data_IF_293019874884
#
_entry.id   IF_293019874884
#
_cell.length_a   1.000
_cell.length_b   1.000
_cell.length_c   1.000
_cell.angle_alpha   90.00
_cell.angle_beta   90.00
_cell.angle_gamma   90.00
#
_symmetry.space_group_name_H-M   'P 1'
#
loop_
_entity.id
_entity.type
_entity.pdbx_description
1 polymer ?
#
# COMPACT_ATOMS: atom_id res chain seq x y z
N UNK A 1 16.65 -18.00 -8.11
CA UNK A 1 15.70 -18.51 -6.03
C UNK A 1 14.62 -18.74 -6.73
N UNK A 2 13.66 -19.79 -6.86
CA UNK A 2 12.55 -19.85 -7.27
C UNK A 2 11.61 -19.79 -5.71
N UNK A 3 10.72 -18.83 -5.56
CA UNK A 3 9.69 -18.13 -4.52
C UNK A 3 9.26 -19.66 -3.94
N UNK A 4 8.97 -19.87 -3.03
CA UNK A 4 8.50 -20.64 -2.52
C UNK A 4 6.88 -19.96 -1.93
N UNK A 5 6.25 -20.56 -2.95
CA UNK A 5 4.69 -20.36 -2.23
C UNK A 5 4.32 -20.25 -1.18
N UNK A 6 3.97 -19.43 -0.39
CA UNK A 6 3.50 -19.61 0.92
C UNK A 6 2.33 -20.44 0.35
N UNK A 7 1.91 -21.76 1.57
CA UNK A 7 0.10 -22.59 1.37
C UNK A 7 -0.66 -22.04 2.42
N UNK A 8 -0.51 -20.77 2.73
CA UNK A 8 -1.68 -20.10 3.61
C UNK A 8 -2.70 -19.43 2.80
N UNK A 9 -3.84 -19.92 2.61
CA UNK A 9 -4.50 -19.31 2.06
C UNK A 9 -4.63 -17.80 2.25
N UNK A 10 -4.15 -16.99 1.14
CA UNK A 10 -4.33 -15.22 1.62
C UNK A 10 -6.28 -15.46 1.63
N UNK A 11 -6.49 -14.57 2.50
CA UNK A 11 -7.98 -14.18 2.95
C UNK A 11 -8.54 -13.59 1.22
N UNK A 12 -9.74 -14.03 1.03
CA UNK A 12 -9.90 -13.73 0.08
C UNK A 12 -10.85 -11.58 0.43
N UNK A 13 -10.00 -11.02 0.02
CA UNK A 13 -10.85 -10.01 0.22
C UNK A 13 -11.40 -9.03 -1.38
N UNK A 14 -12.52 -8.73 -0.67
CA UNK A 14 -13.01 -8.02 -1.60
C UNK A 14 -13.35 -6.84 -1.57
N UNK A 15 -12.62 -6.07 -3.04
CA UNK A 15 -12.76 -4.73 -3.05
C UNK A 15 -14.03 -4.00 -2.79
N UNK A 16 -13.98 -2.78 -2.45
CA UNK A 16 -15.18 -2.24 -1.87
C UNK A 16 -15.10 -0.68 -2.35
N UNK A 17 -13.41 -0.58 -2.75
CA UNK A 17 -13.67 1.02 -3.63
C UNK A 17 -12.05 0.67 -4.16
N UNK A 18 -12.73 1.56 -5.79
CA UNK A 18 -11.34 1.73 -6.54
C UNK A 18 -11.64 3.52 -6.47
N UNK A 19 -9.77 4.23 -6.73
CA UNK A 19 -9.63 5.32 -6.62
C UNK A 19 -8.50 5.64 -7.59
N UNK A 20 -7.96 6.84 -7.65
CA UNK A 20 -7.26 7.12 -8.48
C UNK A 20 -6.26 8.19 -7.32
N UNK A 21 -4.94 8.51 -7.70
CA UNK A 21 -4.56 9.94 -6.91
C UNK A 21 -3.18 10.15 -7.84
N UNK A 22 -2.61 11.10 -7.93
CA UNK A 22 -1.25 11.70 -8.42
C UNK A 22 0.02 11.03 -7.57
N UNK A 23 0.94 10.65 -8.36
CA UNK A 23 1.98 10.03 -7.04
C UNK A 23 2.94 10.98 -6.58
N UNK A 24 3.41 10.78 -6.00
CA UNK A 24 3.92 12.34 -5.14
C UNK A 24 4.80 13.03 -6.10
N UNK A 25 5.55 12.78 -6.87
CA UNK A 25 6.35 13.19 -7.96
C UNK A 25 5.62 14.11 -8.55
N UNK A 26 4.12 13.93 -8.94
CA UNK A 26 3.09 14.02 -9.96
C UNK A 26 3.12 13.62 -11.71
N UNK A 27 4.13 12.34 -11.18
CA UNK A 27 4.77 12.22 -12.71
C UNK A 27 3.48 11.17 -13.69
N UNK A 28 2.50 9.89 -12.32
CA UNK A 28 1.74 9.53 -12.71
C UNK A 28 0.55 9.41 -11.97
N UNK A 29 -0.35 9.07 -12.13
CA UNK A 29 -1.62 8.42 -11.93
C UNK A 29 -1.72 6.89 -11.30
N UNK A 30 -2.19 6.67 -9.68
CA UNK A 30 -1.89 5.41 -9.12
C UNK A 30 -3.21 5.31 -9.02
N UNK A 31 -3.96 3.90 -9.39
CA UNK A 31 -4.46 3.27 -9.30
C UNK A 31 -5.00 2.58 -8.04
N UNK A 32 -5.75 2.78 -6.94
CA UNK A 32 -5.62 1.41 -5.46
C UNK A 32 -6.57 1.15 -5.18
N UNK A 33 -6.92 -0.04 -4.46
CA UNK A 33 -8.20 -0.13 -4.18
C UNK A 33 -8.12 -0.58 -2.80
N UNK A 34 -9.06 0.09 -2.13
CA UNK A 34 -9.68 -0.44 -0.15
C UNK A 34 -10.88 -1.55 -0.91
N UNK A 35 -10.50 -2.56 -0.03
CA UNK A 35 -11.17 -4.06 0.33
C UNK A 35 -11.11 -4.27 1.52
N UNK A 36 -11.46 -5.36 2.26
CA UNK A 36 -11.87 -6.20 3.21
C UNK A 36 -11.94 -7.17 2.85
N UNK A 37 -11.64 -7.91 4.17
CA UNK A 37 -11.83 -9.96 4.48
C UNK A 37 -13.14 -9.88 4.92
N UNK A 38 -13.35 -11.18 4.97
CA UNK A 38 -14.57 -11.50 5.63
C UNK A 38 -15.18 -11.23 6.79
N UNK A 39 -13.79 -10.93 7.86
CA UNK A 39 -14.05 -10.08 8.41
C UNK A 39 -13.97 -9.01 9.04
N UNK A 40 -14.16 -8.01 7.73
CA UNK A 40 -14.44 -7.01 7.72
C UNK A 40 -12.59 -6.23 8.23
N UNK A 41 -12.38 -6.56 7.76
CA UNK A 41 -10.70 -5.91 8.26
C UNK A 41 -10.14 -5.23 6.80
N UNK A 42 -9.96 -4.18 7.22
CA UNK A 42 -9.48 -2.99 6.00
C UNK A 42 -8.14 -3.54 5.61
N UNK A 43 -8.48 -3.57 4.29
CA UNK A 43 -6.65 -3.63 3.22
C UNK A 43 -6.62 -2.62 2.23
N UNK A 44 -4.66 -2.54 1.77
CA UNK A 44 -5.11 -1.54 0.26
C UNK A 44 -4.21 -1.94 -0.20
N UNK A 45 -4.30 -1.44 -1.70
CA UNK A 45 -3.34 -2.19 -2.35
C UNK A 45 -3.43 -0.98 -3.42
N UNK A 46 -1.89 -1.23 -4.28
CA UNK A 46 -1.54 -0.08 -5.60
C UNK A 46 -2.58 -1.38 -6.84
N UNK A 47 -3.15 -0.88 -7.37
CA UNK A 47 -3.85 -1.23 -8.12
C UNK A 47 -3.10 -1.57 -9.51
N UNK A 48 -2.71 -0.43 -9.83
CA UNK A 48 -1.89 0.03 -10.92
C UNK A 48 -0.65 1.69 -11.18
N UNK A 49 -0.49 1.57 -11.70
CA UNK A 49 0.38 2.75 -12.25
C UNK A 49 0.45 3.51 -13.53
N UNK A 50 0.21 4.62 -14.19
CA UNK A 50 0.13 4.59 -15.70
C UNK A 50 1.94 5.38 -16.01
N UNK A 51 3.08 5.27 -14.74
CA UNK A 51 4.50 5.89 -15.32
C UNK A 51 5.30 4.48 -15.25
N UNK A 52 4.72 3.64 -15.69
CA UNK A 52 5.33 1.93 -16.02
C UNK A 52 6.20 1.37 -14.96
N UNK A 53 6.89 2.41 -13.76
CA UNK A 53 7.24 1.76 -13.06
C UNK A 53 7.07 0.79 -12.02
N UNK A 54 7.97 -0.07 -11.35
CA UNK A 54 7.34 -1.31 -10.47
C UNK A 54 6.67 -1.37 -9.54
N UNK A 55 5.53 -1.95 -9.34
CA UNK A 55 4.75 -1.75 -8.15
C UNK A 55 4.72 -3.08 -7.61
N UNK A 56 4.28 -3.24 -6.17
CA UNK A 56 3.60 -4.62 -5.83
C UNK A 56 2.09 -4.74 -5.65
N UNK A 57 1.13 -5.52 -6.02
CA UNK A 57 -0.24 -5.66 -5.93
C UNK A 57 -0.53 -6.23 -4.69
N UNK A 58 0.60 -6.10 -3.64
CA UNK A 58 -0.18 -6.43 -2.49
C UNK A 58 -1.06 -5.65 -1.63
N UNK A 59 -1.84 -6.35 -0.83
CA UNK A 59 -2.99 -6.17 0.49
C UNK A 59 -2.03 -6.01 1.64
N UNK A 60 -2.23 -4.74 2.23
CA UNK A 60 -1.76 -4.13 3.02
C UNK A 60 -2.77 -4.34 4.23
N UNK A 61 -2.98 -4.40 5.43
CA UNK A 61 -3.05 -4.32 6.55
C UNK A 61 -3.47 -2.49 6.92
N UNK A 62 -4.76 -2.09 6.65
CA UNK A 62 -5.04 -0.98 7.53
C UNK A 62 -4.30 -0.66 8.85
N UNK A 63 -4.89 -1.28 10.00
CA UNK A 63 -3.89 -1.67 11.40
C UNK A 63 -2.51 -1.30 10.79
N UNK A 64 -1.61 -2.42 10.15
CA UNK A 64 -0.12 -2.47 10.05
C UNK A 64 0.31 -1.12 9.14
N UNK A 65 -0.73 0.01 8.81
CA UNK A 65 -0.10 0.95 8.05
C UNK A 65 -0.35 2.07 9.43
N UNK A 66 -1.68 1.73 10.41
CA UNK A 66 -1.57 3.01 11.37
C UNK A 66 -0.74 2.74 12.45
N UNK A 67 0.03 1.46 12.81
CA UNK A 67 0.94 0.74 13.55
C UNK A 67 2.81 1.52 13.17
N UNK A 68 2.76 1.70 11.90
CA UNK A 68 4.16 2.27 11.04
C UNK A 68 3.77 3.36 11.15
N UNK A 69 2.60 4.28 11.32
CA UNK A 69 3.08 5.66 11.73
C UNK A 69 3.19 6.39 13.37
N UNK A 70 2.69 5.44 13.94
CA UNK A 70 2.42 5.51 15.36
C UNK A 70 3.81 5.28 16.15
N UNK A 71 4.95 4.76 15.39
CA UNK A 71 6.20 4.37 15.29
C UNK A 71 6.97 5.37 15.27
N UNK A 72 6.58 6.53 15.02
CA UNK A 72 6.80 7.90 14.19
C UNK A 72 7.46 8.15 15.35
N UNK A 73 8.65 9.17 15.63
CA UNK A 73 8.91 10.21 16.61
C UNK A 73 7.49 11.66 15.94
N UNK A 74 6.85 11.88 17.07
CA UNK A 74 5.97 13.24 16.73
C UNK A 74 6.95 14.77 16.43
N UNK A 75 6.19 15.23 15.48
CA UNK A 75 6.90 16.40 14.45
C UNK A 75 8.07 16.38 13.65
N UNK A 76 8.02 14.92 13.27
CA UNK A 76 9.27 14.22 12.19
C UNK A 76 8.54 14.50 10.91
N UNK A 77 8.60 14.77 9.33
CA UNK A 77 8.47 14.23 8.67
C UNK A 77 7.84 12.98 8.02
N UNK A 78 6.86 12.64 7.69
CA UNK A 78 6.38 11.06 6.95
C UNK A 78 7.26 10.61 6.21
N UNK A 79 7.60 9.79 6.09
CA UNK A 79 8.88 9.50 4.18
C UNK A 79 8.25 7.99 4.45
N UNK A 80 8.26 7.67 3.08
CA UNK A 80 7.67 6.13 2.81
C UNK A 80 8.57 5.24 3.33
N UNK A 81 9.88 5.78 3.82
CA UNK A 81 10.68 4.31 4.31
C UNK A 81 10.07 3.46 5.27
N UNK A 82 8.89 4.34 6.06
CA UNK A 82 8.05 3.55 6.98
C UNK A 82 7.72 2.62 7.07
N UNK A 83 6.88 3.00 5.73
CA UNK A 83 6.20 1.81 5.01
C UNK A 83 6.50 0.38 4.35
N UNK A 84 8.34 0.25 4.44
CA UNK A 84 8.70 -0.38 3.50
C UNK A 84 8.50 -1.79 4.27
N UNK A 85 8.57 -1.94 5.33
CA UNK A 85 8.66 -3.59 6.32
C UNK A 85 7.38 -4.16 5.80
N UNK A 86 5.88 -2.98 5.37
CA UNK A 86 4.72 -3.92 5.13
C UNK A 86 4.95 -4.73 3.81
N UNK A 87 5.68 -4.09 3.36
CA UNK A 87 6.06 -5.08 1.86
C UNK A 87 6.87 -5.89 2.19
N UNK A 88 6.25 -7.63 1.43
CA UNK A 88 7.20 -8.27 1.04
C UNK A 88 8.04 -8.42 -0.17
N UNK A 89 7.55 -8.11 -1.17
CA UNK A 89 8.09 -7.08 -2.57
C UNK A 89 9.22 -6.50 -2.55
N UNK A 90 9.99 -6.46 -3.65
CA UNK A 90 11.30 -5.28 -3.41
C UNK A 90 10.74 -4.35 -3.62
N UNK A 91 9.73 -3.83 -4.49
CA UNK A 91 9.78 -2.63 -5.29
C UNK A 91 9.81 -1.65 -4.12
N UNK A 92 10.92 -0.47 -4.36
CA UNK A 92 11.09 0.49 -3.48
C UNK A 92 10.22 1.63 -3.74
N UNK A 93 9.60 1.27 -5.08
CA UNK A 93 8.30 2.77 -5.30
C UNK A 93 6.60 2.21 -4.30
N UNK A 94 6.55 1.24 -4.31
CA UNK A 94 5.18 1.00 -3.55
C UNK A 94 4.97 1.08 -2.24
N UNK A 95 5.87 1.36 -1.43
CA UNK A 95 5.64 2.30 0.06
C UNK A 95 5.55 4.06 -0.45
N UNK A 96 6.41 4.10 -1.57
CA UNK A 96 5.96 6.04 -1.82
C UNK A 96 4.66 5.79 -2.59
N UNK A 97 4.48 5.09 -2.99
CA UNK A 97 3.05 5.09 -3.67
C UNK A 97 1.67 5.03 -2.55
N UNK A 98 2.03 4.30 -2.47
CA UNK A 98 0.77 4.00 -0.48
C UNK A 98 0.92 5.06 -0.20
N UNK A 99 2.17 5.62 0.21
CA UNK A 99 1.80 7.23 0.87
C UNK A 99 1.42 8.42 0.18
N UNK A 100 1.60 8.26 -1.09
CA UNK A 100 1.00 9.22 -1.97
C UNK A 100 -0.68 8.90 -1.72
N UNK A 101 -1.45 7.79 -1.82
CA UNK A 101 -2.48 7.40 -1.75
C UNK A 101 -2.88 8.14 -0.10
N UNK A 102 -2.13 7.22 0.98
CA UNK A 102 -2.61 8.49 2.02
C UNK A 102 -2.89 9.66 2.21
N UNK A 103 -1.59 10.10 1.63
CA UNK A 103 -1.84 11.58 1.76
C UNK A 103 -2.89 12.07 0.75
N UNK A 104 -3.29 11.96 -0.17
CA UNK A 104 -4.28 12.32 -1.01
C UNK A 104 -5.52 12.10 -0.92
N UNK A 105 -5.63 11.59 0.33
CA UNK A 105 -7.24 10.87 1.41
C UNK A 105 -7.51 11.54 2.22
N UNK A 106 -6.47 12.05 2.80
CA UNK A 106 -6.53 13.21 4.13
C UNK A 106 -6.30 12.07 5.51
N UNK A 107 -5.30 10.95 5.43
CA UNK A 107 -4.85 10.28 6.45
C UNK A 107 -3.39 10.21 6.58
#
# INVERSE_FOLDING_TARGET
MKRSKSEVPKPAIRVLKEGTCRSLSGKSTLIYHFGCTAASEVHFRIADNTGGGFYSDEWISFIAIQEAFDRQPKGKPIVSHILFSLFNGRSLNTPAFLLAVLKAKGW
#
